data_IF_562421405283
#
_entry.id   IF_562421405283
#
_cell.length_a   1.000
_cell.length_b   1.000
_cell.length_c   1.000
_cell.angle_alpha   90.00
_cell.angle_beta   90.00
_cell.angle_gamma   90.00
#
_symmetry.space_group_name_H-M   'P 1'
#
loop_
_entity.id
_entity.type
_entity.pdbx_description
1 polymer ?
#
# COMPACT_ATOMS: atom_id res chain seq x y z
N UNK A 1 -15.47 0.88 -3.69
CA UNK A 1 -14.60 0.07 -3.57
C UNK A 1 -13.95 -0.40 -5.00
N UNK A 2 -12.68 -0.04 -5.41
CA UNK A 2 -12.55 -0.78 -6.37
C UNK A 2 -11.41 -2.51 -6.14
N UNK A 3 -11.79 -3.49 -7.42
CA UNK A 3 -11.55 -4.63 -6.77
C UNK A 3 -10.61 -4.72 -8.29
N UNK A 4 -9.97 -3.98 -9.05
CA UNK A 4 -8.90 -3.93 -10.20
C UNK A 4 -7.69 -3.76 -9.23
N UNK A 5 -6.40 -5.14 -9.43
CA UNK A 5 -5.59 -4.94 -8.91
C UNK A 5 -4.48 -4.44 -9.97
N UNK A 6 -5.07 -3.42 -10.99
CA UNK A 6 -4.03 -3.41 -12.18
C UNK A 6 -3.39 -2.25 -11.60
N UNK A 7 -1.76 -1.94 -12.29
CA UNK A 7 -0.67 -1.11 -12.01
C UNK A 7 -1.27 0.31 -11.67
N UNK A 8 -2.42 0.81 -12.40
CA UNK A 8 -2.48 1.91 -12.41
C UNK A 8 -4.21 2.21 -11.29
N UNK A 9 -4.47 1.24 -10.63
CA UNK A 9 -5.37 1.93 -9.79
C UNK A 9 -4.97 2.12 -8.38
N UNK A 10 -4.10 1.76 -7.99
CA UNK A 10 -3.69 2.95 -6.61
C UNK A 10 -3.47 4.04 -7.28
N UNK A 11 -3.88 4.91 -8.32
CA UNK A 11 -3.69 6.24 -8.30
C UNK A 11 -4.79 6.67 -9.47
N UNK A 12 -5.52 5.47 -9.35
CA UNK A 12 -7.60 5.89 -9.60
C UNK A 12 -8.32 6.14 -8.49
N UNK A 13 -8.02 7.44 -8.15
CA UNK A 13 -8.79 8.36 -6.84
C UNK A 13 -10.19 9.26 -6.91
N UNK A 14 -10.65 9.75 -6.15
CA UNK A 14 -11.27 10.77 -6.19
C UNK A 14 -10.53 12.36 -6.97
N UNK A 15 -10.47 13.31 -7.24
CA UNK A 15 -9.87 14.37 -7.47
C UNK A 15 -9.29 14.75 -6.45
N UNK A 16 -10.24 15.24 -5.32
CA UNK A 16 -9.79 15.66 -3.79
C UNK A 16 -8.86 14.66 -3.31
N UNK A 17 -8.79 13.35 -3.40
CA UNK A 17 -8.04 12.58 -2.97
C UNK A 17 -6.43 13.00 -3.40
N UNK A 18 -6.94 12.97 -4.84
CA UNK A 18 -5.27 13.38 -5.50
C UNK A 18 -4.69 14.51 -4.83
N UNK A 19 -5.43 15.63 -4.92
CA UNK A 19 -4.86 16.72 -4.31
C UNK A 19 -4.11 16.41 -2.87
N UNK A 20 -5.32 16.10 -2.08
CA UNK A 20 -4.29 15.29 -0.53
C UNK A 20 -3.17 14.90 -0.82
N UNK A 21 -3.03 13.55 -1.56
CA UNK A 21 -2.21 12.78 -1.98
C UNK A 21 -0.62 13.55 -2.50
N UNK A 22 -1.23 14.41 -3.43
CA UNK A 22 -0.21 15.15 -4.12
C UNK A 22 0.42 16.67 -3.24
N UNK A 23 -0.30 16.51 -2.18
CA UNK A 23 0.08 17.75 -1.32
C UNK A 23 1.77 18.18 -1.04
N UNK A 24 1.69 17.26 -0.99
CA UNK A 24 3.96 17.17 -0.64
C UNK A 24 4.63 18.17 -1.51
N UNK A 25 3.92 18.46 -2.67
CA UNK A 25 4.33 19.73 -3.95
C UNK A 25 4.16 20.93 -3.18
N UNK A 26 3.40 21.27 -2.11
CA UNK A 26 3.26 22.73 -1.65
C UNK A 26 4.51 22.69 -0.59
N UNK A 27 5.10 21.41 -0.18
CA UNK A 27 6.38 21.61 1.25
C UNK A 27 7.37 22.99 -0.08
N UNK A 28 7.42 22.46 -1.43
CA UNK A 28 8.59 23.34 -2.07
C UNK A 28 8.24 24.62 -2.60
N UNK A 29 7.09 25.35 -1.93
CA UNK A 29 6.94 26.50 -1.94
C UNK A 29 7.24 27.31 -0.63
N UNK A 30 7.63 26.19 0.66
CA UNK A 30 8.19 26.70 1.44
C UNK A 30 9.68 27.04 1.68
N UNK A 31 10.32 25.46 0.91
CA UNK A 31 11.78 24.82 1.29
C UNK A 31 11.96 25.09 -0.06
N UNK A 32 13.21 25.58 -0.39
CA UNK A 32 13.82 25.83 -2.04
C UNK A 32 14.51 24.69 -1.80
N UNK A 33 14.23 23.93 -3.19
CA UNK A 33 14.43 22.65 -3.25
C UNK A 33 15.01 22.99 -5.32
N UNK A 34 16.06 22.44 -5.72
CA UNK A 34 16.26 22.31 -7.02
C UNK A 34 15.48 21.51 -7.81
N UNK A 35 14.80 22.33 -8.74
CA UNK A 35 13.77 21.51 -10.02
C UNK A 35 13.89 20.11 -10.01
N UNK A 36 15.27 19.67 -10.28
CA UNK A 36 15.23 18.40 -10.11
C UNK A 36 14.55 17.23 -8.84
N UNK A 37 14.74 17.53 -7.98
CA UNK A 37 14.16 16.76 -6.83
C UNK A 37 12.53 17.01 -6.84
N UNK A 38 12.03 17.90 -7.29
CA UNK A 38 10.88 18.19 -7.17
C UNK A 38 10.17 17.29 -8.74
N UNK A 39 11.03 17.17 -9.33
CA UNK A 39 10.34 16.01 -10.72
C UNK A 39 10.98 15.04 -10.23
N UNK A 40 12.20 14.66 -9.42
CA UNK A 40 12.24 13.11 -9.06
C UNK A 40 11.34 12.57 -7.82
N UNK A 41 10.63 13.72 -7.03
CA UNK A 41 10.04 13.32 -6.21
C UNK A 41 8.40 12.91 -6.97
N UNK A 42 8.03 13.62 -7.68
CA UNK A 42 6.84 14.03 -8.58
C UNK A 42 6.85 12.38 -9.49
N UNK A 43 8.14 12.18 -10.01
CA UNK A 43 7.74 11.01 -10.61
C UNK A 43 7.72 9.25 -9.63
N UNK A 44 8.40 9.73 -8.37
CA UNK A 44 8.30 8.68 -7.38
C UNK A 44 7.03 8.20 -6.98
N UNK A 45 6.12 9.56 -6.83
CA UNK A 45 5.27 9.91 -5.62
C UNK A 45 4.18 8.88 -6.93
N UNK A 46 4.57 9.36 -8.25
CA UNK A 46 3.05 9.41 -9.36
C UNK A 46 3.02 7.35 -10.13
N UNK A 47 4.56 7.03 -9.89
CA UNK A 47 4.65 5.60 -10.25
C UNK A 47 4.93 4.62 -9.07
N UNK A 48 5.34 4.94 -7.95
CA UNK A 48 5.51 3.77 -6.99
C UNK A 48 3.93 2.92 -6.21
N UNK A 49 3.27 3.67 -6.52
CA UNK A 49 1.74 2.71 -6.40
C UNK A 49 1.76 1.59 -7.42
N UNK A 50 2.35 1.96 -8.67
CA UNK A 50 2.58 0.64 -9.91
C UNK A 50 2.90 -0.40 -9.64
N UNK A 51 4.35 -0.15 -8.83
CA UNK A 51 4.48 -1.21 -8.43
C UNK A 51 4.33 -2.62 -7.73
N UNK A 52 3.47 -1.87 -6.60
CA UNK A 52 2.94 -2.79 -5.31
C UNK A 52 1.43 -3.44 -5.95
N UNK A 53 0.88 -2.75 -7.56
CA UNK A 53 0.42 -3.57 -8.32
C UNK A 53 0.36 -4.16 -9.55
N UNK A 54 2.25 -4.59 -9.63
CA UNK A 54 2.13 -5.07 -10.82
C UNK A 54 2.27 -6.86 -11.19
N UNK A 55 1.28 -6.94 -10.32
CA UNK A 55 1.31 -8.76 -10.39
C UNK A 55 2.28 -9.40 -9.92
N UNK A 56 3.82 -8.81 -9.60
CA UNK A 56 4.96 -9.81 -9.80
C UNK A 56 5.64 -9.48 -8.35
N UNK A 57 6.15 -10.52 -7.84
CA UNK A 57 6.53 -10.29 -6.63
C UNK A 57 7.73 -9.90 -6.51
N UNK A 58 8.94 -10.53 -7.74
CA UNK A 58 10.13 -10.02 -7.61
C UNK A 58 10.16 -9.87 -8.93
N UNK A 59 10.97 -8.42 -9.09
CA UNK A 59 11.78 -8.21 -10.66
C UNK A 59 13.38 -8.67 -10.30
N UNK A 60 13.51 -9.37 -11.63
CA UNK A 60 15.07 -9.83 -11.98
C UNK A 60 15.51 -8.07 -12.44
N UNK A 61 16.88 -7.99 -11.56
CA UNK A 61 17.53 -6.64 -12.06
C UNK A 61 18.84 -6.77 -12.85
N UNK A 62 18.73 -7.06 -14.06
CA UNK A 62 20.10 -6.75 -14.60
C UNK A 62 20.37 -8.23 -15.24
N UNK A 63 21.48 -8.20 -15.93
CA UNK A 63 21.74 -9.70 -16.96
C UNK A 63 22.72 -10.71 -16.05
N UNK A 64 22.70 -10.20 -14.87
CA UNK A 64 23.28 -11.40 -13.94
C UNK A 64 22.53 -12.03 -13.07
N UNK A 65 22.20 -13.01 -12.80
CA UNK A 65 21.71 -14.30 -12.05
C UNK A 65 21.76 -13.59 -10.47
N UNK A 66 20.86 -13.37 -9.75
CA UNK A 66 21.23 -13.40 -8.58
C UNK A 66 20.43 -11.90 -8.04
N UNK A 67 20.29 -10.53 -8.55
CA UNK A 67 19.80 -9.20 -8.61
C UNK A 67 18.01 -9.21 -8.43
N UNK A 68 17.36 -9.49 -7.57
CA UNK A 68 15.96 -9.46 -7.27
C UNK A 68 15.75 -8.08 -6.64
N UNK A 69 14.91 -7.24 -7.19
CA UNK A 69 14.14 -6.10 -6.48
C UNK A 69 12.64 -6.73 -5.85
N UNK A 70 12.50 -6.61 -4.92
CA UNK A 70 10.82 -7.08 -3.98
C UNK A 70 9.88 -6.25 -4.75
N UNK A 71 8.87 -7.01 -5.76
CA UNK A 71 7.73 -5.98 -5.93
C UNK A 71 7.30 -6.11 -4.80
N UNK A 72 5.99 -5.82 -4.53
CA UNK A 72 5.15 -5.70 -3.22
C UNK A 72 4.21 -6.10 -3.34
N UNK A 73 3.72 -7.03 -4.64
CA UNK A 73 2.35 -7.60 -5.10
C UNK A 73 1.62 -8.58 -4.63
N UNK A 74 2.43 -9.38 -3.78
CA UNK A 74 1.74 -10.81 -2.74
C UNK A 74 1.39 -9.81 -1.48
N UNK A 75 1.97 -9.30 -0.85
CA UNK A 75 1.59 -7.97 0.22
C UNK A 75 0.23 -7.53 -0.08
N UNK A 76 0.53 -6.72 -1.24
CA UNK A 76 -0.94 -6.26 -1.73
C UNK A 76 -2.18 -6.87 -2.15
N UNK A 77 -2.10 -7.95 -2.69
CA UNK A 77 -2.95 -8.68 -3.47
C UNK A 77 -3.48 -9.42 -2.04
N UNK A 78 -2.90 -9.72 -0.55
CA UNK A 78 -3.64 -9.95 0.23
C UNK A 78 -4.95 -9.00 0.87
N UNK A 79 -3.83 -7.71 0.82
CA UNK A 79 -4.85 -6.84 0.92
C UNK A 79 -5.75 -6.65 -0.04
N UNK A 80 -5.95 -6.63 -1.11
CA UNK A 80 -7.11 -6.58 -2.44
C UNK A 80 -7.80 -7.79 -1.96
N UNK A 81 -7.30 -8.66 -1.10
CA UNK A 81 -8.39 -9.91 -1.30
C UNK A 81 -9.52 -9.68 0.19
N UNK A 82 -8.60 -9.30 0.81
CA UNK A 82 -9.10 -9.27 2.40
C UNK A 82 -9.79 -7.84 2.44
N UNK A 83 -8.93 -6.24 2.62
CA UNK A 83 -8.84 -5.11 3.02
C UNK A 83 -8.85 -4.89 4.49
N UNK A 84 -8.93 -5.79 5.58
CA UNK A 84 -8.68 -5.76 6.69
C UNK A 84 -7.10 -5.98 7.39
N UNK A 85 -6.17 -6.11 6.19
CA UNK A 85 -4.83 -6.36 6.18
C UNK A 85 -3.49 -5.14 5.83
N UNK A 86 -2.95 -5.46 6.14
CA UNK A 86 -1.78 -4.86 4.94
C UNK A 86 -2.02 -3.57 4.74
N UNK A 87 -2.70 -2.66 5.22
CA UNK A 87 -3.11 -0.83 4.80
C UNK A 87 -1.68 -0.64 4.41
N UNK A 88 -0.66 -0.43 4.89
CA UNK A 88 0.72 0.22 4.34
C UNK A 88 1.51 -0.14 3.16
N UNK A 89 2.38 -0.25 3.03
CA UNK A 89 3.58 -0.92 2.37
C UNK A 89 4.66 -1.72 3.03
N UNK A 90 5.35 -2.28 2.03
CA UNK A 90 6.66 -3.47 2.68
C UNK A 90 7.54 -2.71 3.54
N UNK A 91 8.39 -1.59 2.90
CA UNK A 91 9.06 -1.14 3.85
C UNK A 91 8.84 -0.51 5.39
N UNK A 92 7.43 -0.17 5.66
CA UNK A 92 7.08 0.46 6.68
C UNK A 92 6.33 -0.35 7.74
N UNK A 93 6.63 -0.85 9.11
CA UNK A 93 5.89 -1.52 9.89
C UNK A 93 5.13 -1.19 10.50
N UNK A 94 4.45 -0.08 9.57
CA UNK A 94 2.88 0.64 10.30
C UNK A 94 2.22 -1.05 10.56
N UNK A 95 1.90 -1.82 9.72
CA UNK A 95 0.91 -3.10 9.64
C UNK A 95 1.19 -3.83 10.89
N UNK A 96 2.67 -3.79 11.40
CA UNK A 96 3.21 -5.07 12.37
C UNK A 96 2.95 -4.32 13.47
N UNK A 97 2.88 -2.99 13.63
CA UNK A 97 3.12 -2.16 15.26
C UNK A 97 1.84 -1.99 15.23
N UNK A 98 0.24 -1.83 14.28
CA UNK A 98 -0.72 -2.18 15.01
C UNK A 98 -1.78 -3.42 14.70
N UNK A 99 -0.33 -4.34 14.40
CA UNK A 99 -1.01 -5.96 14.54
C UNK A 99 -2.19 -6.22 13.13
N UNK A 100 -2.07 -5.49 12.00
CA UNK A 100 -3.04 -5.41 10.98
C UNK A 100 -1.90 -6.58 9.58
N UNK A 101 -0.63 -6.73 9.98
CA UNK A 101 0.24 -7.73 8.95
C UNK A 101 -0.53 -8.50 8.64
N UNK A 102 -0.47 -8.90 7.51
CA UNK A 102 -0.86 -10.63 6.64
C UNK A 102 0.57 -11.09 5.74
N UNK A 103 0.90 -12.21 5.85
CA UNK A 103 2.18 -12.63 4.92
C UNK A 103 1.23 -14.05 4.35
N UNK A 104 0.18 -14.24 4.99
CA UNK A 104 -0.83 -15.66 3.90
C UNK A 104 -0.42 -16.45 4.92
N UNK A 105 0.15 -16.63 6.18
CA UNK A 105 -0.05 -17.66 6.94
C UNK A 105 -0.92 -17.97 7.68
N UNK A 106 -1.83 -19.17 7.99
CA UNK A 106 -2.60 -19.64 8.52
C UNK A 106 -2.63 -18.98 9.76
N UNK A 107 -1.89 -18.45 10.91
CA UNK A 107 -2.09 -17.68 12.12
C UNK A 107 -2.03 -16.36 11.87
N UNK A 108 -1.42 -15.82 10.55
CA UNK A 108 -2.08 -14.49 10.63
C UNK A 108 -3.67 -13.89 9.79
N UNK A 109 -4.00 -15.53 9.25
CA UNK A 109 -5.41 -15.58 8.58
C UNK A 109 -6.62 -15.63 9.75
N UNK A 110 -6.06 -16.82 11.04
CA UNK A 110 -6.98 -16.69 12.29
C UNK A 110 -6.50 -15.50 13.06
N UNK A 111 -5.77 -14.64 12.95
CA UNK A 111 -5.65 -13.51 13.79
C UNK A 111 -6.70 -12.19 13.33
N UNK A 112 -6.63 -12.56 11.72
CA UNK A 112 -7.37 -11.17 11.13
C UNK A 112 -8.80 -11.72 11.15
N UNK A 113 -9.35 -12.67 11.15
CA UNK A 113 -10.58 -13.23 11.52
C UNK A 113 -11.12 -13.22 12.69
N UNK A 114 -10.59 -13.05 13.76
CA UNK A 114 -10.76 -12.68 15.14
C UNK A 114 -10.96 -11.47 15.30
N UNK A 115 -10.15 -10.43 14.92
CA UNK A 115 -10.54 -9.09 14.85
C UNK A 115 -11.73 -8.78 13.90
N UNK A 116 -11.75 -9.31 12.91
CA UNK A 116 -13.21 -9.36 12.44
C UNK A 116 -14.31 -9.41 13.08
N UNK A 117 -13.99 -10.83 13.60
CA UNK A 117 -15.47 -11.14 14.54
C UNK A 117 -15.47 -10.21 15.89
N UNK A 118 -14.70 -10.10 16.46
CA UNK A 118 -14.65 -8.90 17.51
C UNK A 118 -15.42 -7.71 17.48
N UNK A 119 -14.75 -7.22 16.06
CA UNK A 119 -15.59 -5.78 15.45
C UNK A 119 -16.71 -5.56 15.59
N UNK A 120 -17.41 -6.93 14.78
CA UNK A 120 -18.78 -6.82 14.52
C UNK A 120 -19.29 -7.07 15.66
N UNK A 121 -19.16 -7.83 17.03
CA UNK A 121 -19.71 -8.01 18.14
C UNK A 121 -19.66 -6.83 19.08
N UNK A 122 -18.80 -6.33 19.02
CA UNK A 122 -18.86 -4.86 19.53
C UNK A 122 -19.76 -3.69 18.29
N UNK A 123 -19.71 -3.92 17.40
CA UNK A 123 -20.95 -2.89 16.53
C UNK A 123 -22.52 -3.67 16.84
N UNK A 124 -22.88 -5.02 17.06
CA UNK A 124 -24.05 -5.61 17.26
C UNK A 124 -24.33 -5.15 18.68
N UNK A 125 -23.80 -4.63 19.61
CA UNK A 125 -23.86 -4.39 20.85
C UNK A 125 -23.66 -3.13 21.44
N UNK A 126 -23.57 -2.33 20.64
CA UNK A 126 -23.72 -0.44 20.48
C UNK A 126 -25.13 -0.22 19.55
N UNK A 127 -25.54 -1.00 19.29
CA UNK A 127 -26.96 -0.66 18.54
C UNK A 127 -28.15 -1.26 19.28
N UNK A 128 -27.99 -1.66 20.46
CA UNK A 128 -29.14 -2.60 21.29
C UNK A 128 -28.82 -1.59 22.45
#
# INVERSE_FOLDING_TARGET
RNVNTGPWTGISMHPLEHMIYFSVFALWWVVPAHPFIVILGGLFQGVSPAVSHSGFERFEVGRREGRSAPGADYFHHLHHRYFECNYGNRPVPIDKLFGTFHDGTPEAHASMRQRMKARRGTQAGTQS
#
